data_IF_615597958371
#
_entry.id   IF_615597958371
#
_cell.length_a   1.000
_cell.length_b   1.000
_cell.length_c   1.000
_cell.angle_alpha   90.00
_cell.angle_beta   90.00
_cell.angle_gamma   90.00
#
_symmetry.space_group_name_H-M   'P 1'
#
loop_
_entity.id
_entity.type
_entity.pdbx_description
1 polymer ?
#
# COMPACT_ATOMS: atom_id res chain seq x y z
N UNK A 1 12.29 6.21 -1.29
CA UNK A 1 11.47 4.86 -1.25
C UNK A 1 12.40 3.58 -0.37
N UNK A 2 11.45 3.09 0.70
CA UNK A 2 11.95 2.31 1.27
C UNK A 2 11.19 0.70 0.80
N UNK A 3 11.81 -0.16 1.41
CA UNK A 3 11.02 -1.59 0.85
C UNK A 3 11.21 -2.10 2.04
N UNK A 4 9.74 -3.27 2.36
CA UNK A 4 9.76 -4.62 3.15
C UNK A 4 9.59 -5.64 2.68
N UNK A 5 10.16 -6.54 3.16
CA UNK A 5 9.48 -7.98 2.30
C UNK A 5 8.55 -8.92 3.05
N UNK A 6 7.32 -9.47 2.67
CA UNK A 6 6.59 -10.72 3.41
C UNK A 6 6.57 -11.92 2.27
N UNK A 7 7.41 -12.56 2.45
CA UNK A 7 7.40 -13.76 1.36
C UNK A 7 6.79 -13.57 0.04
N UNK A 8 6.14 -14.08 -0.33
CA UNK A 8 5.52 -14.09 -1.70
C UNK A 8 5.30 -12.00 -2.24
N UNK A 9 5.05 -11.44 -1.25
CA UNK A 9 5.08 -10.29 -1.65
C UNK A 9 6.10 -8.71 -1.12
N UNK A 10 6.04 -7.80 -1.44
CA UNK A 10 6.88 -6.52 -1.14
C UNK A 10 6.26 -4.91 -0.99
N UNK A 11 6.33 -4.49 -0.02
CA UNK A 11 5.92 -3.17 0.54
C UNK A 11 6.69 -2.46 -0.40
N UNK A 12 6.62 -1.25 -0.56
CA UNK A 12 7.12 -0.33 -1.17
C UNK A 12 6.62 1.19 -1.25
N UNK A 13 7.50 1.95 -0.22
CA UNK A 13 6.74 3.11 0.88
C UNK A 13 7.49 4.34 -0.20
N UNK A 14 6.76 5.45 -0.96
CA UNK A 14 7.27 6.27 -1.23
C UNK A 14 6.23 7.65 -1.20
N UNK A 15 7.13 9.11 -1.10
CA UNK A 15 6.13 9.80 -0.91
C UNK A 15 6.73 10.67 -2.34
N UNK A 16 5.00 10.87 -2.78
CA UNK A 16 5.13 11.29 -4.28
C UNK A 16 4.52 12.86 -4.26
N UNK A 17 5.19 13.71 -5.08
CA UNK A 17 4.31 14.95 -5.50
C UNK A 17 3.74 14.71 -6.92
N UNK A 18 2.48 14.80 -7.15
CA UNK A 18 1.56 14.67 -8.39
C UNK A 18 1.18 15.86 -8.41
N UNK A 19 1.67 16.74 -9.27
CA UNK A 19 1.11 18.09 -9.47
C UNK A 19 0.92 19.16 -8.40
N UNK A 20 -0.14 19.35 -8.10
CA UNK A 20 -0.54 20.07 -6.92
C UNK A 20 -1.04 19.53 -5.57
N UNK A 21 -0.84 18.19 -5.80
CA UNK A 21 -1.49 16.94 -4.84
C UNK A 21 -0.49 16.32 -4.35
N UNK A 22 -0.36 15.01 -3.46
CA UNK A 22 0.45 14.27 -3.29
C UNK A 22 0.62 13.76 -1.85
N UNK A 23 1.38 13.00 -1.62
CA UNK A 23 1.77 12.72 0.22
C UNK A 23 2.08 11.16 0.00
N UNK A 24 2.34 10.33 1.16
CA UNK A 24 2.22 9.12 1.17
C UNK A 24 1.82 8.22 0.16
N UNK A 25 2.89 7.09 -0.60
CA UNK A 25 2.19 5.96 -1.11
C UNK A 25 3.07 4.94 -0.83
N UNK A 26 1.99 4.18 -0.61
CA UNK A 26 1.98 2.13 -0.35
C UNK A 26 1.71 1.62 -1.59
N UNK A 27 2.48 0.56 -2.34
CA UNK A 27 2.60 -0.14 -3.20
C UNK A 27 2.90 -1.62 -2.55
N UNK A 28 1.98 -2.45 -3.26
CA UNK A 28 2.32 -3.67 -2.87
C UNK A 28 2.55 -4.83 -3.96
N UNK A 29 3.38 -4.95 -4.28
CA UNK A 29 4.11 -6.03 -4.88
C UNK A 29 4.22 -7.26 -5.06
N UNK A 30 4.33 -8.50 -5.72
CA UNK A 30 4.46 -9.85 -5.79
C UNK A 30 5.72 -9.97 -5.63
N UNK A 31 6.33 -10.66 -5.03
CA UNK A 31 7.89 -10.75 -4.21
C UNK A 31 8.84 -10.87 -5.58
N UNK A 32 8.84 -10.87 -6.68
CA UNK A 32 9.34 -10.26 -8.08
C UNK A 32 9.53 -8.85 -7.86
N UNK A 33 8.88 -8.19 -7.49
CA UNK A 33 8.50 -6.65 -7.73
C UNK A 33 7.83 -6.39 -9.12
N UNK A 34 8.14 -7.11 -9.84
CA UNK A 34 7.48 -6.85 -10.99
C UNK A 34 6.03 -6.74 -11.55
N UNK A 35 5.26 -6.70 -10.60
CA UNK A 35 3.67 -7.19 -10.92
C UNK A 35 3.37 -5.82 -9.41
N UNK A 36 2.72 -4.60 -10.01
CA UNK A 36 2.18 -3.93 -8.67
C UNK A 36 0.50 -4.78 -8.19
N UNK A 37 0.30 -5.73 -7.08
CA UNK A 37 -0.74 -6.10 -6.69
C UNK A 37 -2.14 -5.09 -6.17
N UNK A 38 -1.36 -4.04 -5.21
CA UNK A 38 -2.75 -2.95 -5.10
C UNK A 38 -1.28 -1.41 -4.64
N UNK A 39 -2.20 -0.32 -4.92
CA UNK A 39 -1.45 1.16 -4.53
C UNK A 39 -2.48 2.02 -3.58
N UNK A 40 -1.96 2.17 -2.43
CA UNK A 40 -2.81 3.05 -1.80
C UNK A 40 -2.04 4.28 -1.82
N UNK A 41 -2.73 5.46 -2.89
CA UNK A 41 -2.14 7.04 -2.51
C UNK A 41 -2.63 7.72 -1.94
N UNK A 42 -2.17 8.07 -0.78
CA UNK A 42 -2.49 9.01 1.06
C UNK A 42 -2.56 10.05 0.53
N UNK A 43 -2.79 10.74 -0.22
CA UNK A 43 -2.96 11.99 -0.84
C UNK A 43 -3.73 12.75 0.11
N UNK A 44 -3.10 14.34 0.02
CA UNK A 44 -3.56 14.93 0.61
C UNK A 44 -4.81 15.54 0.77
N UNK A 45 -5.34 15.76 -1.05
CA UNK A 45 -6.79 16.03 -1.53
C UNK A 45 -7.42 15.03 -2.33
N UNK A 46 -6.86 14.50 -2.46
CA UNK A 46 -7.70 12.74 -3.30
C UNK A 46 -6.83 12.04 -3.14
N UNK A 47 -7.34 11.51 -1.85
CA UNK A 47 -6.73 9.87 -1.41
C UNK A 47 -7.34 8.72 -2.38
N UNK A 48 -6.67 7.61 -2.68
CA UNK A 48 -7.88 6.46 -3.75
C UNK A 48 -6.64 5.50 -3.34
N UNK A 49 -6.94 4.35 -4.04
CA UNK A 49 -6.16 3.24 -3.65
C UNK A 49 -6.78 2.54 -5.63
N UNK A 50 -6.04 1.70 -5.65
CA UNK A 50 -5.73 1.18 -7.13
C UNK A 50 -5.91 -0.94 -6.80
N UNK A 51 -6.49 -1.45 -7.26
CA UNK A 51 -6.39 -2.88 -7.43
C UNK A 51 -5.25 -3.22 -8.96
N UNK A 52 -4.99 -4.06 -8.89
CA UNK A 52 -4.33 -4.81 -9.74
C UNK A 52 -3.95 -3.62 -11.21
N UNK A 53 -2.92 -2.96 -11.02
CA UNK A 53 -2.36 -1.30 -11.52
C UNK A 53 -1.87 -1.98 -13.15
N UNK A 54 -1.32 -2.90 -12.54
CA UNK A 54 -0.57 -3.47 -13.98
C UNK A 54 -1.46 -4.16 -15.24
N UNK A 55 -2.77 -4.90 -14.83
CA UNK A 55 -3.43 -5.87 -15.45
C UNK A 55 -5.14 -4.65 -15.31
N UNK A 56 -6.09 -5.70 -14.88
CA UNK A 56 -7.41 -4.90 -14.85
C UNK A 56 -7.53 -3.54 -13.39
N UNK A 57 -6.91 -2.43 -13.99
CA UNK A 57 -6.94 -2.07 -12.86
C UNK A 57 -8.43 -1.30 -12.56
N UNK A 58 -8.64 -1.11 -10.95
CA UNK A 58 -9.87 -0.58 -10.53
C UNK A 58 -9.22 0.50 -9.53
N UNK A 59 -9.81 2.01 -9.87
CA UNK A 59 -9.65 2.91 -8.58
C UNK A 59 -11.01 3.00 -8.08
N UNK A 60 -10.50 2.91 -6.51
CA UNK A 60 -11.37 3.25 -5.70
C UNK A 60 -11.03 4.71 -4.88
N UNK A 61 -11.99 5.23 -4.07
CA UNK A 61 -11.33 6.04 -3.00
C UNK A 61 -11.30 5.54 -1.48
N UNK A 62 -10.88 6.11 -0.99
CA UNK A 62 -10.65 6.17 0.46
C UNK A 62 -11.41 6.79 1.34
N UNK A 63 -12.36 5.85 2.29
CA UNK A 63 -13.53 6.54 2.43
C UNK A 63 -12.81 6.69 4.11
N UNK A 64 -11.70 7.66 4.76
CA UNK A 64 -11.31 8.29 5.70
C UNK A 64 -11.83 9.48 5.75
N UNK A 65 -12.47 9.64 7.39
CA UNK A 65 -12.75 10.88 7.68
C UNK A 65 -12.06 11.43 8.42
N UNK A 66 -10.65 10.92 8.01
CA UNK A 66 -9.54 11.56 8.97
C UNK A 66 -8.27 11.37 7.89
N UNK A 67 -7.10 10.57 8.92
CA UNK A 67 -6.05 10.06 7.95
C UNK A 67 -6.40 9.00 7.02
N UNK A 68 -5.55 9.17 6.14
CA UNK A 68 -6.07 8.17 4.91
C UNK A 68 -4.80 6.79 4.79
N UNK A 69 -3.87 7.80 5.42
CA UNK A 69 -2.65 7.02 6.22
C UNK A 69 -3.42 5.32 7.28
N UNK A 70 -4.31 5.94 8.20
CA UNK A 70 -5.03 5.60 9.37
C UNK A 70 -5.88 4.33 8.65
N UNK A 71 -6.32 4.76 7.74
CA UNK A 71 -7.16 4.30 7.25
C UNK A 71 -6.74 2.91 6.22
N UNK A 72 -5.96 3.29 5.31
CA UNK A 72 -5.31 2.05 4.77
C UNK A 72 -4.51 1.15 5.55
N UNK A 73 -4.30 1.08 7.26
CA UNK A 73 -3.12 0.27 7.95
C UNK A 73 -4.40 -0.39 8.75
N UNK A 74 -5.27 0.38 8.67
CA UNK A 74 -6.37 -0.41 9.67
C UNK A 74 -6.98 -1.30 8.71
N UNK A 75 -7.12 -1.33 7.63
CA UNK A 75 -7.84 -2.34 6.19
C UNK A 75 -7.21 -3.14 6.01
N UNK A 76 -5.29 -2.81 5.86
CA UNK A 76 -4.32 -3.96 5.75
C UNK A 76 -4.11 -4.93 7.21
N UNK A 77 -4.62 -4.41 8.12
CA UNK A 77 -4.40 -5.15 9.47
C UNK A 77 -5.26 -5.97 9.32
N UNK A 78 -6.65 -5.86 9.38
CA UNK A 78 -7.94 -6.51 9.16
C UNK A 78 -7.77 -7.37 8.40
N UNK A 79 -7.43 -7.46 6.98
CA UNK A 79 -7.83 -7.80 5.89
C UNK A 79 -6.69 -8.14 4.88
N UNK A 80 -5.65 -7.96 4.76
CA UNK A 80 -4.70 -7.99 3.55
C UNK A 80 -4.72 -8.89 2.67
N UNK A 81 -5.06 -10.39 2.99
CA UNK A 81 -5.35 -11.68 2.13
C UNK A 81 -6.46 -11.61 1.59
N UNK A 82 -7.92 -10.88 1.95
CA UNK A 82 -8.69 -10.58 0.92
C UNK A 82 -8.47 -9.64 0.20
N UNK A 83 -7.38 -8.35 0.57
CA UNK A 83 -6.89 -7.17 -0.57
C UNK A 83 -6.45 -8.15 -1.76
N UNK A 84 -5.54 -8.42 -1.32
CA UNK A 84 -4.21 -9.47 -2.28
C UNK A 84 -5.62 -10.43 -3.20
N UNK A 85 -6.13 -10.80 -2.46
CA UNK A 85 -7.19 -11.50 -3.92
C UNK A 85 -7.77 -10.94 -4.81
N UNK A 86 -8.16 -9.64 -4.30
CA UNK A 86 -9.20 -9.04 -5.10
C UNK A 86 -7.97 -8.20 -6.85
N UNK A 87 -7.01 -8.26 -6.21
CA UNK A 87 -5.95 -8.54 -7.50
C UNK A 87 -5.32 -9.35 -8.08
N UNK A 88 -5.93 -10.45 -7.54
CA UNK A 88 -6.12 -12.16 -8.42
C UNK A 88 -4.92 -12.90 -7.72
N UNK A 89 -3.89 -12.42 -6.49
CA UNK A 89 -3.02 -13.02 -5.85
C UNK A 89 -3.48 -14.28 -4.84
N UNK A 90 -3.05 -15.64 -4.79
CA UNK A 90 -3.96 -16.19 -4.49
C UNK A 90 -2.56 -17.20 -3.39
N UNK A 91 -1.57 -16.76 -3.34
CA UNK A 91 -0.18 -17.72 -2.52
C UNK A 91 -0.46 -17.16 -0.95
N UNK A 92 0.10 -17.85 -0.61
CA UNK A 92 -0.24 -18.30 1.05
C UNK A 92 0.52 -16.91 1.35
N UNK A 93 0.31 -16.08 2.86
CA UNK A 93 1.17 -15.16 3.18
C UNK A 93 2.11 -15.96 4.59
N UNK A 94 3.20 -15.83 4.80
CA UNK A 94 3.93 -15.88 5.92
C UNK A 94 3.34 -15.27 6.91
N UNK A 95 3.19 -15.65 8.07
CA UNK A 95 3.06 -14.85 9.66
C UNK A 95 4.26 -13.54 9.70
N UNK A 96 3.77 -12.90 10.66
CA UNK A 96 4.17 -11.71 10.97
C UNK A 96 3.87 -10.42 9.97
N UNK A 97 2.61 -10.28 9.38
CA UNK A 97 1.67 -9.23 8.93
C UNK A 97 2.37 -7.47 9.78
N UNK A 98 1.76 -7.84 10.86
CA UNK A 98 1.60 -6.97 11.75
C UNK A 98 3.34 -6.18 11.70
N UNK A 99 4.45 -6.90 12.48
CA UNK A 99 5.48 -6.37 12.23
C UNK A 99 5.80 -5.38 11.39
N UNK A 100 5.74 -6.22 9.82
CA UNK A 100 6.04 -5.85 8.59
C UNK A 100 5.25 -4.45 8.43
N UNK A 101 4.13 -4.54 9.02
CA UNK A 101 3.20 -3.24 8.86
C UNK A 101 3.19 -2.19 9.65
N UNK A 102 3.82 -2.30 10.91
CA UNK A 102 4.44 -1.59 11.78
C UNK A 102 5.44 -0.43 11.16
N UNK A 103 6.55 -1.06 10.43
CA UNK A 103 7.55 -0.41 9.53
C UNK A 103 7.03 0.02 8.53
N UNK A 104 5.97 -0.46 7.92
CA UNK A 104 5.63 0.23 6.79
C UNK A 104 4.89 1.65 7.70
N UNK A 105 4.22 1.55 8.32
CA UNK A 105 3.82 2.80 9.10
C UNK A 105 4.53 3.70 9.29
N UNK A 106 5.80 3.47 10.03
CA UNK A 106 6.77 4.24 10.24
C UNK A 106 7.04 4.92 9.11
N UNK A 107 7.41 4.40 7.75
CA UNK A 107 7.77 5.15 6.60
C UNK A 107 6.85 5.62 6.23
N UNK A 108 5.77 5.34 6.21
CA UNK A 108 4.58 6.54 5.89
C UNK A 108 4.50 7.91 6.49
N UNK A 109 4.71 7.59 7.95
CA UNK A 109 4.39 9.11 8.54
C UNK A 109 6.26 9.67 7.97
N UNK A 110 7.09 9.28 8.47
CA UNK A 110 8.23 9.33 8.37
C UNK A 110 9.28 9.55 6.71
N UNK A 111 9.03 10.27 6.25
CA UNK A 111 9.98 10.34 4.78
C UNK A 111 10.86 10.49 4.96
N UNK A 112 12.38 9.56 4.89
CA UNK A 112 13.63 9.82 4.60
C UNK A 112 13.83 11.45 4.26
N UNK A 113 14.96 12.40 5.24
CA UNK A 113 15.18 13.65 4.81
C UNK A 113 16.05 13.10 3.28
N UNK A 114 15.90 14.11 2.13
CA UNK A 114 16.57 13.75 1.39
C UNK A 114 17.64 14.48 1.75
#
# INVERSE_FOLDING_TARGET
MTTFDLGPIRFVVEHRAVGADGGPTLRICDGSGGRELLRFDCFAKGPHWHVDPNGNEVIQKIEAAGSPVDWTLSELRDGLPAYLARAGFTAELPGGQDAVLDAVEDALRNPPTS
#
